data_IF_108174169476
#
_entry.id   IF_108174169476
#
_cell.length_a   1.000
_cell.length_b   1.000
_cell.length_c   1.000
_cell.angle_alpha   90.00
_cell.angle_beta   90.00
_cell.angle_gamma   90.00
#
_symmetry.space_group_name_H-M   'P 1'
#
loop_
_entity.id
_entity.type
_entity.pdbx_description
1 polymer ?
#
# COMPACT_ATOMS: atom_id res chain seq x y z
N UNK A 1 -25.36 13.32 -7.86
CA UNK A 1 -24.53 11.85 -8.40
C UNK A 1 -24.54 11.88 -9.39
N UNK A 2 -23.21 12.21 -9.93
CA UNK A 2 -22.54 12.04 -11.19
C UNK A 2 -22.10 10.65 -11.55
N UNK A 3 -22.12 9.98 -12.41
CA UNK A 3 -22.00 8.26 -12.64
C UNK A 3 -20.22 8.40 -13.43
N UNK A 4 -19.45 7.45 -12.91
CA UNK A 4 -18.11 7.97 -13.86
C UNK A 4 -18.50 7.72 -14.71
N UNK A 5 -17.70 8.93 -15.99
CA UNK A 5 -17.84 8.61 -17.30
C UNK A 5 -16.71 8.16 -17.94
N UNK A 6 -17.01 6.67 -18.10
CA UNK A 6 -16.08 5.99 -18.57
C UNK A 6 -15.97 4.46 -18.97
N UNK A 7 -17.39 3.84 -19.16
CA UNK A 7 -17.72 2.63 -19.49
C UNK A 7 -17.85 2.49 -21.01
N UNK A 8 -17.27 1.63 -21.37
CA UNK A 8 -17.33 2.09 -23.15
C UNK A 8 -16.27 2.79 -23.60
N UNK A 9 -15.31 2.92 -22.84
CA UNK A 9 -13.84 3.33 -23.85
C UNK A 9 -13.25 2.63 -24.40
N UNK A 10 -12.93 2.68 -25.89
CA UNK A 10 -12.80 1.91 -26.99
C UNK A 10 -10.88 1.97 -26.89
N UNK A 11 -10.37 2.55 -26.24
CA UNK A 11 -8.82 2.19 -25.73
C UNK A 11 -8.78 1.58 -25.39
N UNK A 12 -7.69 0.22 -26.53
CA UNK A 12 -6.87 -0.76 -25.76
C UNK A 12 -5.36 -1.04 -26.29
N UNK A 13 -4.25 -1.50 -25.97
CA UNK A 13 -3.19 -2.15 -26.90
C UNK A 13 -3.09 -3.53 -26.65
N UNK A 14 -2.97 -3.87 -27.84
CA UNK A 14 -2.61 -5.51 -27.32
C UNK A 14 -0.83 -5.75 -27.13
N UNK A 15 -0.58 -7.39 -26.68
CA UNK A 15 0.30 -7.35 -26.58
C UNK A 15 1.22 -8.69 -26.51
N UNK A 16 2.06 -9.15 -27.31
CA UNK A 16 1.78 -10.77 -27.31
C UNK A 16 3.54 -11.01 -27.07
N UNK A 17 3.66 -12.13 -26.78
CA UNK A 17 5.29 -12.89 -26.48
C UNK A 17 4.86 -14.51 -26.87
N UNK A 18 5.34 -13.90 -28.29
CA UNK A 18 5.44 -15.52 -28.93
C UNK A 18 6.92 -16.18 -28.21
N UNK A 19 6.69 -17.52 -28.35
CA UNK A 19 7.67 -18.16 -27.80
C UNK A 19 9.21 -18.27 -28.07
N UNK A 20 9.49 -17.74 -29.28
CA UNK A 20 11.03 -17.58 -29.57
C UNK A 20 11.31 -16.28 -29.99
N UNK A 21 10.45 -15.07 -29.12
CA UNK A 21 10.65 -13.70 -28.90
C UNK A 21 11.39 -13.54 -27.33
N UNK A 22 12.13 -12.84 -26.72
CA UNK A 22 13.22 -12.49 -26.08
C UNK A 22 12.39 -11.20 -25.54
N UNK A 23 11.25 -10.02 -26.04
CA UNK A 23 10.52 -9.47 -25.32
C UNK A 23 9.85 -9.35 -25.66
N UNK A 24 8.46 -9.07 -25.02
CA UNK A 24 7.14 -8.91 -25.41
C UNK A 24 7.13 -7.58 -26.63
N UNK A 25 5.94 -7.90 -27.78
CA UNK A 25 6.09 -7.36 -28.48
C UNK A 25 4.69 -6.49 -28.66
N UNK A 26 4.14 -5.07 -28.31
CA UNK A 26 2.75 -4.60 -28.83
C UNK A 26 2.77 -4.74 -30.26
N UNK A 27 1.30 -4.90 -30.65
CA UNK A 27 0.68 -5.82 -31.59
C UNK A 27 -0.36 -4.35 -32.26
N UNK A 28 -1.21 -4.18 -31.53
CA UNK A 28 -2.14 -2.80 -31.51
C UNK A 28 -2.50 -1.89 -30.78
N UNK A 29 -2.35 -0.75 -31.14
CA UNK A 29 -3.01 0.30 -30.27
C UNK A 29 -4.17 0.61 -30.85
N UNK A 30 -5.12 0.91 -30.24
CA UNK A 30 -6.27 1.57 -30.32
C UNK A 30 -6.57 2.46 -29.32
N UNK A 31 -5.77 3.66 -29.72
CA UNK A 31 -5.41 5.06 -28.44
C UNK A 31 -6.45 6.22 -29.25
N UNK A 32 -8.35 5.43 -29.14
CA UNK A 32 -8.98 6.51 -29.22
C UNK A 32 -9.79 6.77 -27.44
N UNK A 33 -9.97 7.76 -27.04
CA UNK A 33 -10.76 8.05 -25.58
C UNK A 33 -11.88 8.46 -26.34
N UNK A 34 -13.26 8.17 -24.93
CA UNK A 34 -14.39 8.66 -25.22
C UNK A 34 -14.42 9.76 -24.07
N UNK A 35 -13.33 10.19 -23.32
CA UNK A 35 -13.53 10.92 -21.96
C UNK A 35 -12.03 11.51 -22.08
N UNK A 36 -11.43 12.73 -21.17
CA UNK A 36 -10.58 13.41 -21.02
C UNK A 36 -10.00 12.65 -20.38
N UNK A 37 -8.84 12.49 -20.69
CA UNK A 37 -7.32 11.97 -20.42
C UNK A 37 -6.72 12.85 -19.33
N UNK A 38 -6.67 13.41 -17.76
CA UNK A 38 -6.30 14.21 -16.70
C UNK A 38 -5.02 13.18 -16.23
N UNK A 39 -3.52 13.37 -16.76
CA UNK A 39 -2.84 12.82 -15.86
C UNK A 39 -2.86 13.10 -14.22
N UNK A 40 -3.46 14.24 -13.67
CA UNK A 40 -3.00 14.93 -12.39
C UNK A 40 -4.18 14.00 -11.88
N UNK A 41 -5.17 13.17 -12.23
CA UNK A 41 -6.25 12.35 -11.33
C UNK A 41 -5.67 10.92 -11.70
N UNK A 42 -4.57 10.50 -12.00
CA UNK A 42 -4.25 8.71 -11.97
C UNK A 42 -3.63 8.69 -10.80
N UNK A 43 -3.10 9.64 -10.09
CA UNK A 43 -2.77 9.19 -8.37
C UNK A 43 -3.48 9.07 -7.77
N UNK A 44 -5.07 9.81 -8.11
CA UNK A 44 -6.17 9.70 -7.07
C UNK A 44 -7.09 8.39 -7.67
N UNK A 45 -6.72 7.67 -8.39
CA UNK A 45 -7.52 6.66 -8.61
C UNK A 45 -6.80 5.20 -9.46
N UNK A 46 -5.64 5.05 -8.89
CA UNK A 46 -4.95 4.05 -8.93
C UNK A 46 -3.87 3.65 -8.08
N UNK A 47 -4.36 2.37 -7.08
CA UNK A 47 -3.86 1.60 -5.99
C UNK A 47 -2.28 2.02 -5.81
N UNK A 48 -1.77 1.84 -7.08
CA UNK A 48 -0.59 1.48 -6.95
C UNK A 48 0.73 3.00 -6.93
N UNK A 49 -0.15 4.15 -6.69
CA UNK A 49 0.11 5.30 -6.29
C UNK A 49 -0.13 6.05 -4.27
N UNK A 50 -1.00 5.00 -4.09
CA UNK A 50 -1.45 5.31 -2.99
C UNK A 50 -1.02 3.88 -2.03
N UNK A 51 0.46 3.42 -2.78
CA UNK A 51 1.31 2.61 -1.58
C UNK A 51 2.06 3.39 -1.29
N UNK A 52 2.15 3.15 0.09
CA UNK A 52 3.41 3.91 1.15
C UNK A 52 4.71 3.64 0.93
N UNK A 53 5.72 4.24 0.60
CA UNK A 53 7.12 4.21 0.58
C UNK A 53 7.39 3.20 1.67
N UNK A 54 8.80 3.01 1.89
CA UNK A 54 8.88 2.33 3.05
C UNK A 54 9.63 3.42 4.26
N UNK A 55 10.19 5.12 4.19
CA UNK A 55 10.35 6.17 4.70
C UNK A 55 8.99 6.31 5.46
N UNK A 56 7.51 6.23 4.57
CA UNK A 56 6.56 6.47 5.32
C UNK A 56 5.77 5.51 6.06
N UNK A 57 6.55 3.94 6.02
CA UNK A 57 5.95 3.48 6.73
C UNK A 57 6.63 3.17 8.09
N UNK A 58 8.61 3.52 8.01
CA UNK A 58 8.59 3.96 9.54
C UNK A 58 8.35 4.73 10.43
N UNK A 59 7.95 6.24 9.07
CA UNK A 59 7.40 7.41 9.75
C UNK A 59 5.76 6.94 10.89
N UNK A 60 4.99 6.27 10.69
CA UNK A 60 4.17 5.14 10.49
C UNK A 60 4.78 4.60 12.13
N UNK A 61 5.25 3.59 12.31
CA UNK A 61 6.00 2.80 13.67
C UNK A 61 5.84 4.45 14.20
N UNK A 62 7.10 4.61 14.29
CA UNK A 62 7.61 6.38 15.11
C UNK A 62 6.56 6.32 15.58
N UNK A 63 5.58 6.78 15.24
CA UNK A 63 4.11 7.82 15.38
C UNK A 63 3.54 7.13 16.56
N UNK A 64 3.40 5.55 15.74
CA UNK A 64 2.27 4.86 16.81
C UNK A 64 3.33 4.27 18.05
N UNK A 65 4.67 4.30 18.11
CA UNK A 65 5.79 4.30 19.25
C UNK A 65 5.13 5.63 20.39
N UNK A 66 5.17 6.59 19.38
CA UNK A 66 5.01 7.85 20.28
C UNK A 66 3.50 8.25 20.76
N UNK A 67 2.59 7.10 20.49
CA UNK A 67 0.78 7.18 20.63
C UNK A 67 0.29 8.35 20.08
N UNK A 68 1.13 8.78 19.18
CA UNK A 68 0.29 9.79 18.41
C UNK A 68 -1.10 9.34 17.69
N UNK A 69 -2.42 10.11 17.91
CA UNK A 69 -3.41 9.81 17.33
C UNK A 69 -3.37 9.50 15.54
N UNK A 70 -4.50 8.48 14.95
CA UNK A 70 -4.45 8.26 13.81
C UNK A 70 -4.61 9.13 12.99
N UNK A 71 -5.52 10.69 13.62
CA UNK A 71 -5.95 11.50 12.77
C UNK A 71 -4.57 12.80 12.83
N UNK A 72 -3.87 12.98 13.97
CA UNK A 72 -2.73 13.16 13.68
C UNK A 72 -1.22 13.00 12.85
N UNK A 73 -1.18 11.61 13.04
CA UNK A 73 -0.58 10.89 11.58
C UNK A 73 -0.41 11.37 10.43
N UNK A 74 -2.48 11.19 9.91
CA UNK A 74 -2.66 11.21 8.57
C UNK A 74 -2.38 12.84 8.35
N UNK A 75 -2.46 13.50 9.16
CA UNK A 75 -1.84 15.40 8.89
C UNK A 75 -0.20 15.13 8.52
N UNK A 76 0.66 14.76 9.78
CA UNK A 76 1.90 14.94 9.42
C UNK A 76 2.36 14.12 8.63
N UNK A 77 1.57 13.09 7.53
CA UNK A 77 2.17 12.62 6.70
C UNK A 77 1.85 13.24 5.73
N UNK A 78 0.57 13.83 5.64
CA UNK A 78 0.04 15.17 4.14
C UNK A 78 0.88 15.78 4.46
N UNK A 79 1.60 16.73 5.75
CA UNK A 79 2.34 17.65 5.70
C UNK A 79 3.98 17.44 5.19
N UNK A 80 4.64 16.27 5.36
CA UNK A 80 5.43 15.92 5.38
C UNK A 80 5.70 14.98 3.78
N UNK A 81 4.94 15.01 3.30
CA UNK A 81 4.67 14.05 2.04
C UNK A 81 3.61 15.28 0.92
N UNK A 82 3.76 16.20 0.71
CA UNK A 82 2.70 17.07 -0.14
C UNK A 82 2.32 16.43 -1.60
N UNK A 83 3.38 15.89 -1.81
CA UNK A 83 3.35 15.27 -3.61
C UNK A 83 2.53 13.71 -3.16
N UNK A 84 2.38 13.16 -1.82
CA UNK A 84 1.36 11.91 -1.78
C UNK A 84 -0.26 12.13 -1.87
N UNK A 85 -0.92 11.47 -2.16
CA UNK A 85 -2.35 11.65 -2.19
C UNK A 85 -3.12 10.22 -0.95
N UNK A 86 -2.61 10.45 0.49
CA UNK A 86 -3.45 10.13 1.65
C UNK A 86 -4.80 10.31 1.22
N UNK A 87 -5.34 8.90 1.35
CA UNK A 87 -6.79 8.69 1.85
C UNK A 87 -7.03 7.94 3.17
N UNK A 88 -7.78 8.36 4.03
CA UNK A 88 -8.21 8.40 5.13
C UNK A 88 -7.78 6.90 5.45
N UNK A 89 -9.18 6.17 4.40
CA UNK A 89 -8.87 4.87 4.64
C UNK A 89 -7.51 3.75 4.51
N UNK A 90 -6.84 4.11 3.79
CA UNK A 90 -5.38 3.37 3.24
C UNK A 90 -4.57 3.74 4.85
N UNK A 91 -4.69 5.09 5.42
CA UNK A 91 -3.62 5.12 6.40
C UNK A 91 -4.01 4.30 7.29
N UNK A 92 -5.25 4.28 7.87
CA UNK A 92 -6.27 3.37 9.30
C UNK A 92 -5.96 1.80 8.84
N UNK A 93 -5.86 1.71 7.77
CA UNK A 93 -5.70 0.10 6.92
C UNK A 93 -4.25 0.30 7.32
N UNK A 94 -3.25 1.07 6.92
CA UNK A 94 -2.00 0.68 7.54
C UNK A 94 -1.24 0.48 9.04
N UNK A 95 -1.89 1.32 9.31
CA UNK A 95 -1.80 1.42 10.83
C UNK A 95 -2.39 0.34 11.45
N UNK A 96 -3.67 -0.34 11.02
CA UNK A 96 -4.50 -1.55 11.54
C UNK A 96 -3.35 -2.77 11.40
N UNK A 97 -2.97 -2.31 10.09
CA UNK A 97 -1.55 -3.78 9.78
C UNK A 97 -0.43 -3.92 10.79
N UNK A 98 -0.06 -2.81 10.75
CA UNK A 98 1.07 -2.38 11.77
C UNK A 98 0.82 -2.93 12.86
N UNK A 99 -0.14 -3.29 13.74
CA UNK A 99 -0.36 -3.03 14.85
C UNK A 99 -0.53 -4.35 15.11
N UNK A 100 -1.20 -5.29 14.21
CA UNK A 100 -1.71 -6.93 13.90
C UNK A 100 -0.03 -7.56 14.12
N UNK A 101 0.94 -6.60 12.98
CA UNK A 101 2.28 -7.23 13.31
C UNK A 101 2.94 -7.26 14.38
N UNK A 102 3.00 -5.96 15.26
CA UNK A 102 3.35 -5.98 16.29
C UNK A 102 3.22 -6.91 17.24
N UNK A 103 1.66 -7.07 17.35
CA UNK A 103 1.20 -7.80 18.19
C UNK A 103 1.52 -9.26 18.20
N UNK A 104 1.06 -9.57 16.88
CA UNK A 104 1.78 -10.94 16.58
C UNK A 104 2.97 -11.39 16.81
N UNK A 105 4.31 -10.19 16.65
CA UNK A 105 5.83 -10.90 17.42
C UNK A 105 5.95 -10.21 18.66
N UNK A 106 4.94 -9.68 19.57
CA UNK A 106 5.35 -9.66 20.74
C UNK A 106 4.44 -11.51 21.79
N UNK A 107 3.41 -11.65 20.81
CA UNK A 107 3.00 -12.88 21.53
C UNK A 107 4.04 -14.11 21.51
N UNK A 108 5.06 -14.05 19.98
CA UNK A 108 6.00 -14.85 19.53
C UNK A 108 7.04 -14.93 20.48
N UNK A 109 7.26 -13.50 20.58
CA UNK A 109 8.36 -13.29 22.01
C UNK A 109 7.81 -14.04 22.86
N UNK A 110 6.87 -13.80 23.67
CA UNK A 110 6.47 -13.67 24.90
C UNK A 110 6.08 -15.68 25.25
N UNK A 111 5.95 -16.03 23.93
CA UNK A 111 6.00 -17.71 24.02
C UNK A 111 7.50 -18.35 24.05
N UNK A 112 8.33 -17.54 23.24
CA UNK A 112 9.98 -18.40 23.22
C UNK A 112 10.38 -17.88 25.08
N UNK A 113 10.23 -16.75 25.38
CA UNK A 113 10.59 -16.75 27.00
C UNK A 113 9.90 -17.64 27.69
N UNK A 114 8.61 -18.05 27.66
CA UNK A 114 8.22 -19.12 28.48
C UNK A 114 8.71 -20.54 28.10
N UNK A 115 8.91 -20.76 27.02
CA UNK A 115 9.74 -21.87 26.65
C UNK A 115 11.12 -22.03 27.31
N UNK A 116 12.17 -20.79 26.89
CA UNK A 116 13.19 -20.62 27.99
C UNK A 116 13.34 -20.59 29.28
N UNK A 117 12.36 -20.58 29.84
CA UNK A 117 11.87 -20.31 31.35
C UNK A 117 11.49 -22.23 31.82
N UNK A 118 10.55 -23.03 31.01
CA UNK A 118 10.58 -23.91 30.82
C UNK A 118 11.98 -25.36 30.68
N UNK A 119 12.65 -24.62 29.57
CA UNK A 119 14.10 -25.69 29.49
C UNK A 119 15.14 -25.29 30.67
N UNK A 120 14.69 -24.14 31.59
CA UNK A 120 15.52 -23.67 32.51
C UNK A 120 15.29 -24.55 34.15
N UNK A 121 13.54 -25.09 34.17
CA UNK A 121 13.56 -25.20 35.10
C UNK A 121 13.04 -26.56 34.83
N UNK A 122 13.77 -27.47 33.95
CA UNK A 122 13.66 -29.20 33.35
C UNK A 122 15.21 -29.47 33.67
N UNK A 123 15.85 -30.18 35.42
CA UNK A 123 16.72 -30.32 35.65
C UNK A 123 16.61 -32.11 34.89
N UNK A 124 17.58 -32.15 34.10
CA UNK A 124 18.10 -33.27 33.75
C UNK A 124 18.71 -34.46 34.99
#
# INVERSE_FOLDING_TARGET
MTLPSGTNCEWYCNFTFPKSAQRVKYTILKNVHNHEINPAQVSHVIAKYWRFSEEMIQDLKFFMDCKVAPITQLEVLKKKYPEHVFHKQDVYNAIYKLRQDNNEKLDTTSLLDILFEKISQDPR
#
